data_IF_402011460553
#
_entry.id   IF_402011460553
#
_cell.length_a   1.000
_cell.length_b   1.000
_cell.length_c   1.000
_cell.angle_alpha   90.00
_cell.angle_beta   90.00
_cell.angle_gamma   90.00
#
_symmetry.space_group_name_H-M   'P 1'
#
loop_
_entity.id
_entity.type
_entity.pdbx_description
1 polymer ?
#
# COMPACT_ATOMS: atom_id res chain seq x y z
N UNK A 1 -39.64 -7.78 20.89
CA UNK A 1 -40.01 -8.12 22.39
C UNK A 1 -39.10 -6.90 22.30
N UNK A 2 -39.82 -5.91 22.27
CA UNK A 2 -39.39 -4.54 22.64
C UNK A 2 -39.30 -4.32 24.04
N UNK A 3 -37.81 -3.24 24.54
CA UNK A 3 -37.99 -3.46 26.03
C UNK A 3 -37.99 -1.61 25.70
N UNK A 4 -38.37 -1.39 27.06
CA UNK A 4 -39.26 0.18 27.29
C UNK A 4 -37.83 1.42 27.30
N UNK A 5 -37.63 1.55 26.65
CA UNK A 5 -36.61 3.29 26.72
C UNK A 5 -37.04 4.41 28.01
N UNK A 6 -36.33 3.48 29.34
CA UNK A 6 -36.51 4.42 30.75
C UNK A 6 -35.61 5.32 30.12
N UNK A 7 -36.46 6.44 30.13
CA UNK A 7 -35.14 7.88 29.92
C UNK A 7 -35.49 8.29 31.78
N UNK A 8 -33.85 7.67 31.59
CA UNK A 8 -33.20 8.75 33.31
C UNK A 8 -33.18 10.39 33.28
N UNK A 9 -34.14 10.72 33.81
CA UNK A 9 -33.91 11.86 34.13
C UNK A 9 -32.50 12.28 35.26
N UNK A 10 -31.70 13.32 34.49
CA UNK A 10 -30.61 13.60 35.67
C UNK A 10 -31.10 14.11 37.17
N UNK A 11 -30.63 13.59 38.43
CA UNK A 11 -31.15 14.76 39.92
C UNK A 11 -30.76 16.33 39.58
N UNK A 12 -31.44 16.84 39.70
CA UNK A 12 -31.43 18.59 39.93
C UNK A 12 -30.35 19.04 40.45
N UNK A 13 -29.28 19.80 39.42
CA UNK A 13 -27.97 20.73 40.50
C UNK A 13 -26.78 20.39 39.90
N UNK A 14 -26.54 18.50 39.03
CA UNK A 14 -25.20 18.79 38.28
C UNK A 14 -25.65 19.02 36.69
N UNK A 15 -24.41 19.86 36.13
CA UNK A 15 -24.51 20.34 34.90
C UNK A 15 -23.93 19.32 33.72
N UNK A 16 -24.80 18.82 33.24
CA UNK A 16 -24.89 17.76 32.15
C UNK A 16 -23.79 17.20 31.54
N UNK A 17 -23.35 16.47 32.00
CA UNK A 17 -22.35 15.65 30.96
C UNK A 17 -22.81 14.59 30.49
N UNK A 18 -22.86 15.04 29.45
CA UNK A 18 -23.81 14.06 28.24
C UNK A 18 -23.45 12.77 28.40
N UNK A 19 -23.98 11.67 28.74
CA UNK A 19 -23.33 10.77 28.56
C UNK A 19 -24.07 9.97 28.10
N UNK A 20 -24.16 10.40 26.57
CA UNK A 20 -24.68 9.48 25.31
C UNK A 20 -24.34 8.51 25.18
N UNK A 21 -25.59 7.63 25.91
CA UNK A 21 -25.58 6.09 25.72
C UNK A 21 -25.80 5.41 24.41
N UNK A 22 -24.74 5.42 23.21
CA UNK A 22 -24.99 5.49 22.20
C UNK A 22 -25.60 3.55 21.91
N UNK A 23 -26.93 3.42 22.27
CA UNK A 23 -27.52 2.00 21.74
C UNK A 23 -27.40 1.77 20.42
N UNK A 24 -26.86 1.44 19.17
CA UNK A 24 -26.98 1.12 18.13
C UNK A 24 -27.00 -0.52 18.07
N UNK A 25 -27.85 -0.55 17.83
CA UNK A 25 -28.07 -2.19 17.17
C UNK A 25 -27.41 -2.32 15.65
N UNK A 26 -26.55 -2.71 15.44
CA UNK A 26 -26.20 -3.03 13.79
C UNK A 26 -26.35 -4.45 13.32
N UNK A 27 -26.40 -5.07 12.39
CA UNK A 27 -26.66 -5.66 11.86
C UNK A 27 -25.42 -7.48 12.49
N UNK A 28 -24.70 -6.80 12.52
CA UNK A 28 -23.25 -7.44 13.05
C UNK A 28 -22.94 -7.15 14.26
N UNK A 29 -23.40 -6.36 15.21
CA UNK A 29 -22.65 -5.87 16.34
C UNK A 29 -23.83 -5.36 17.23
N UNK A 30 -23.81 -5.80 18.57
CA UNK A 30 -24.74 -5.36 19.46
C UNK A 30 -23.34 -4.61 20.57
N UNK A 31 -23.66 -3.42 20.27
CA UNK A 31 -22.44 -3.05 21.54
C UNK A 31 -23.65 -1.65 22.28
N UNK A 32 -23.47 -1.83 23.92
CA UNK A 32 -24.81 -0.74 24.66
C UNK A 32 -24.20 0.24 24.84
N UNK A 33 -22.85 0.66 24.83
CA UNK A 33 -21.62 1.99 24.76
C UNK A 33 -22.30 2.04 26.71
N UNK A 34 -21.39 3.17 27.17
CA UNK A 34 -20.75 4.07 26.44
C UNK A 34 -19.16 3.75 26.19
N UNK A 35 -18.70 4.34 25.64
CA UNK A 35 -16.87 4.31 25.19
C UNK A 35 -16.03 4.49 26.32
N UNK A 36 -15.08 3.63 26.72
CA UNK A 36 -14.92 3.81 28.34
C UNK A 36 -13.34 4.92 28.24
N UNK A 37 -12.66 5.23 27.12
CA UNK A 37 -11.94 5.96 26.88
C UNK A 37 -12.12 7.87 26.40
N UNK A 38 -11.87 8.79 27.58
CA UNK A 38 -11.63 9.86 27.14
C UNK A 38 -11.35 10.21 25.79
N UNK A 39 -12.15 11.55 25.23
CA UNK A 39 -11.77 11.73 24.07
C UNK A 39 -10.51 12.21 23.61
N UNK A 40 -9.61 11.77 22.74
CA UNK A 40 -8.29 11.86 22.22
C UNK A 40 -8.25 13.15 21.80
N UNK A 41 -7.11 13.93 21.23
CA UNK A 41 -7.22 14.98 20.15
C UNK A 41 -7.95 14.49 18.50
N UNK A 42 -7.53 13.34 18.40
CA UNK A 42 -8.02 13.05 16.79
C UNK A 42 -9.37 12.61 17.44
N UNK A 43 -9.90 12.03 18.50
CA UNK A 43 -10.73 10.84 18.71
C UNK A 43 -10.60 9.65 18.11
N UNK A 44 -10.81 9.88 16.47
CA UNK A 44 -10.91 9.18 15.37
C UNK A 44 -9.51 8.79 15.15
N UNK A 45 -8.85 8.19 15.18
CA UNK A 45 -7.12 7.19 14.43
C UNK A 45 -7.38 8.04 12.74
N UNK A 46 -6.41 7.89 12.31
CA UNK A 46 -6.10 8.35 10.90
C UNK A 46 -6.65 6.66 10.16
N UNK A 47 -7.49 6.78 9.61
CA UNK A 47 -8.11 5.43 8.99
C UNK A 47 -7.23 5.36 7.54
N UNK A 48 -6.38 4.28 7.64
CA UNK A 48 -5.64 3.30 6.57
C UNK A 48 -6.61 2.48 6.13
N UNK A 49 -6.52 2.24 4.29
CA UNK A 49 -6.61 1.66 3.98
C UNK A 49 -5.83 0.56 2.63
N UNK A 50 -6.10 -0.81 2.74
CA UNK A 50 -5.06 -1.49 1.47
C UNK A 50 -6.29 -2.18 0.96
N UNK A 51 -6.17 -2.60 -0.74
CA UNK A 51 -7.04 -3.04 -1.17
C UNK A 51 -7.74 -2.65 -2.65
N UNK A 52 -7.39 -3.57 -3.53
CA UNK A 52 -7.84 -3.08 -4.80
C UNK A 52 -9.16 -3.29 -5.26
N UNK A 53 -9.91 -4.09 -4.75
CA UNK A 53 -11.06 -4.70 -5.45
C UNK A 53 -12.17 -4.34 -5.69
N UNK A 54 -13.27 -4.28 -6.36
CA UNK A 54 -14.40 -3.38 -5.93
C UNK A 54 -14.90 -2.98 -4.81
N UNK A 55 -15.15 -3.83 -4.05
CA UNK A 55 -15.91 -3.53 -3.14
C UNK A 55 -14.97 -2.74 -2.26
N UNK A 56 -13.35 -3.10 -2.01
CA UNK A 56 -12.15 -2.48 -1.23
C UNK A 56 -12.34 -0.90 -2.10
N UNK A 57 -12.72 -0.71 -3.01
CA UNK A 57 -12.11 0.48 -4.04
C UNK A 57 -13.70 1.33 -2.99
N UNK A 58 -14.62 0.54 -3.45
CA UNK A 58 -15.63 1.34 -2.17
C UNK A 58 -16.07 2.01 -1.24
N UNK A 59 -15.73 0.53 -0.74
CA UNK A 59 -14.81 1.47 1.12
C UNK A 59 -14.31 2.05 1.33
N UNK A 60 -12.86 2.26 0.90
CA UNK A 60 -11.85 2.99 0.66
C UNK A 60 -12.47 4.59 0.56
N UNK A 61 -13.34 4.59 -0.59
CA UNK A 61 -13.83 6.17 -1.21
C UNK A 61 -14.36 6.42 -0.26
N UNK A 62 -15.47 5.66 0.57
CA UNK A 62 -16.06 6.09 1.77
C UNK A 62 -15.27 6.48 3.16
N UNK A 63 -14.74 5.51 3.76
CA UNK A 63 -14.00 6.01 5.16
C UNK A 63 -12.59 6.45 4.86
N UNK A 64 -11.71 5.47 3.84
CA UNK A 64 -10.04 6.07 4.31
C UNK A 64 -9.56 8.06 4.31
N UNK A 65 -8.72 7.84 5.13
CA UNK A 65 -7.74 9.06 4.73
C UNK A 65 -6.25 9.06 4.14
N UNK A 66 -5.76 7.75 4.61
CA UNK A 66 -4.83 7.17 3.40
C UNK A 66 -5.50 5.90 2.84
N UNK A 67 -4.97 5.14 1.37
CA UNK A 67 -4.78 4.13 1.06
C UNK A 67 -3.57 3.71 0.22
N UNK A 68 -3.07 2.44 1.02
CA UNK A 68 -1.71 1.79 0.61
C UNK A 68 -2.07 1.18 -0.76
N UNK A 69 -1.22 1.29 -2.10
CA UNK A 69 -1.15 1.01 -3.29
C UNK A 69 -0.09 0.13 -3.60
N UNK A 70 -0.18 -0.70 -3.87
CA UNK A 70 1.15 -1.64 -4.75
C UNK A 70 0.96 -1.71 -6.03
N UNK A 71 2.28 -1.95 -7.09
CA UNK A 71 2.27 -1.77 -8.25
C UNK A 71 3.93 -1.40 -8.77
N UNK A 72 3.84 -2.33 -9.69
CA UNK A 72 5.86 -2.47 -10.19
C UNK A 72 5.83 -1.01 -11.12
N UNK A 73 4.83 0.12 -11.38
CA UNK A 73 5.03 1.28 -12.24
C UNK A 73 4.07 2.17 -12.19
N UNK A 74 3.99 3.21 -11.70
CA UNK A 74 2.96 4.31 -11.36
C UNK A 74 1.91 3.83 -12.05
N UNK A 75 1.98 3.73 -14.12
CA UNK A 75 1.05 3.40 -15.16
C UNK A 75 -0.27 2.63 -14.20
N UNK A 76 0.60 1.32 -13.45
CA UNK A 76 -0.46 0.26 -13.10
C UNK A 76 -1.43 0.37 -11.94
N UNK A 77 -1.08 1.36 -10.98
CA UNK A 77 -2.17 1.84 -10.02
C UNK A 77 -2.82 3.24 -10.36
N UNK A 78 -2.29 4.27 -11.54
CA UNK A 78 -2.99 5.51 -11.79
C UNK A 78 -3.99 5.28 -11.80
N UNK A 79 -4.70 4.46 -12.91
CA UNK A 79 -6.40 4.10 -13.05
C UNK A 79 -7.26 3.80 -11.95
N UNK A 80 -6.56 3.06 -10.95
CA UNK A 80 -6.95 2.24 -9.57
C UNK A 80 -7.30 3.88 -8.79
N UNK A 81 -6.41 4.62 -8.49
CA UNK A 81 -6.24 5.75 -7.78
C UNK A 81 -7.20 7.00 -8.26
N UNK A 82 -7.15 6.96 -9.76
CA UNK A 82 -8.41 7.90 -10.48
C UNK A 82 -9.87 7.45 -9.76
N UNK A 83 -10.02 6.15 -10.00
CA UNK A 83 -11.71 5.83 -9.52
C UNK A 83 -11.89 5.47 -8.04
N UNK A 84 -10.92 5.39 -7.70
CA UNK A 84 -11.10 5.91 -6.26
C UNK A 84 -11.57 7.49 -5.92
N UNK A 85 -10.82 8.44 -6.27
CA UNK A 85 -10.71 9.63 -6.02
C UNK A 85 -12.45 9.83 -6.86
N UNK A 86 -12.82 9.46 -7.64
CA UNK A 86 -13.83 9.87 -8.23
C UNK A 86 -15.21 8.78 -7.68
N UNK A 87 -14.81 8.22 -7.26
CA UNK A 87 -16.15 6.90 -6.16
C UNK A 87 -16.47 7.94 -5.01
N UNK A 88 -15.16 8.05 -4.63
CA UNK A 88 -15.52 9.35 -2.91
C UNK A 88 -15.97 10.64 -3.58
N UNK A 89 -15.95 11.17 -4.89
CA UNK A 89 -16.64 12.77 -5.03
C UNK A 89 -18.41 12.59 -5.38
N UNK A 90 -18.49 11.07 -6.33
CA UNK A 90 -19.72 10.57 -7.17
C UNK A 90 -20.62 10.13 -5.72
N UNK A 91 -20.43 9.32 -5.18
CA UNK A 91 -21.23 8.38 -4.43
C UNK A 91 -21.09 9.12 -2.71
N UNK A 92 -19.92 9.81 -2.20
CA UNK A 92 -19.92 9.96 -1.05
C UNK A 92 -19.74 11.63 -0.63
N UNK A 93 -19.60 12.17 -1.59
CA UNK A 93 -19.84 13.54 -1.78
C UNK A 93 -18.59 14.18 -0.96
N UNK A 94 -16.72 13.10 -1.37
CA UNK A 94 -16.05 13.53 -0.59
C UNK A 94 -15.20 14.31 -1.43
N UNK A 95 -14.24 15.51 -0.56
CA UNK A 95 -13.03 15.97 -1.28
C UNK A 95 -12.20 14.76 -1.99
N UNK A 96 -12.26 14.30 -3.17
CA UNK A 96 -10.84 13.46 -3.62
C UNK A 96 -9.92 13.72 -3.03
N UNK A 97 -9.12 15.10 -3.04
CA UNK A 97 -8.02 15.31 -1.93
C UNK A 97 -8.13 15.28 -0.59
N UNK A 98 -9.03 14.52 -0.35
CA UNK A 98 -8.99 14.16 1.44
C UNK A 98 -8.64 12.55 1.55
N UNK A 99 -8.33 12.05 0.49
CA UNK A 99 -7.62 10.39 0.30
C UNK A 99 -6.21 10.80 -0.28
N UNK A 100 -5.45 10.53 0.53
CA UNK A 100 -3.85 10.25 0.71
C UNK A 100 -3.45 8.80 0.25
N UNK A 101 -2.92 8.84 -1.25
CA UNK A 101 -2.59 7.82 -1.57
C UNK A 101 -0.82 7.32 -1.68
N UNK A 102 -0.32 6.23 -0.72
CA UNK A 102 0.85 6.10 -0.69
C UNK A 102 1.40 4.86 -1.16
N UNK A 103 2.33 5.03 -2.25
CA UNK A 103 2.51 3.83 -3.27
C UNK A 103 3.71 2.95 -2.33
N UNK A 104 3.70 1.79 -2.31
CA UNK A 104 4.95 0.71 -1.82
C UNK A 104 6.31 1.11 -2.88
N UNK A 105 7.01 1.62 -2.28
CA UNK A 105 8.46 1.76 -3.06
C UNK A 105 9.13 0.83 -1.90
N UNK A 106 10.48 0.36 -2.77
CA UNK A 106 11.80 -0.27 -2.88
C UNK A 106 12.62 -0.03 -2.72
N UNK A 107 13.25 1.54 -2.59
CA UNK A 107 14.56 2.13 -3.39
C UNK A 107 15.62 1.36 -2.56
N UNK A 108 16.56 1.26 -3.14
CA UNK A 108 18.34 1.03 -3.16
C UNK A 108 19.26 1.80 -3.71
N UNK A 109 19.95 2.75 -2.56
CA UNK A 109 20.83 3.60 -2.66
C UNK A 109 22.41 3.18 -3.09
N UNK A 110 22.92 4.01 -3.71
CA UNK A 110 24.54 3.71 -4.15
C UNK A 110 24.95 5.05 -3.90
N UNK A 111 26.28 5.40 -3.91
CA UNK A 111 26.84 6.84 -3.94
C UNK A 111 26.81 6.70 -5.26
N UNK A 112 27.16 5.49 -5.97
CA UNK A 112 27.03 5.82 -7.78
C UNK A 112 25.99 4.30 -8.19
N UNK A 113 25.59 4.44 -9.12
CA UNK A 113 24.76 3.90 -9.65
C UNK A 113 25.65 1.96 -9.99
N UNK A 114 26.95 2.09 -10.22
CA UNK A 114 27.28 1.10 -9.84
C UNK A 114 27.56 0.22 -8.65
N UNK A 115 27.37 0.92 -7.94
CA UNK A 115 27.21 0.54 -6.24
C UNK A 115 26.17 -0.13 -5.86
N UNK A 116 24.85 0.71 -6.16
CA UNK A 116 23.75 0.26 -5.82
C UNK A 116 23.03 -0.54 -6.79
N UNK A 117 24.08 -1.10 -7.74
CA UNK A 117 23.26 -2.35 -8.86
C UNK A 117 24.38 -3.63 -8.23
N UNK A 118 25.57 -3.40 -7.50
CA UNK A 118 26.43 -4.25 -7.04
C UNK A 118 25.28 -4.57 -5.49
N UNK A 119 25.17 -3.69 -4.77
CA UNK A 119 23.92 -4.07 -3.57
C UNK A 119 23.12 -4.89 -4.06
N UNK A 120 22.18 -4.44 -5.02
CA UNK A 120 21.06 -5.10 -5.56
C UNK A 120 21.35 -6.20 -6.00
N UNK A 121 22.27 -6.73 -6.47
CA UNK A 121 22.86 -7.99 -7.02
C UNK A 121 23.28 -9.04 -6.03
N UNK A 122 23.77 -8.20 -5.06
CA UNK A 122 24.51 -8.76 -3.74
C UNK A 122 22.74 -9.36 -2.69
N UNK A 123 21.73 -8.82 -2.51
CA UNK A 123 20.72 -9.15 -1.85
C UNK A 123 19.85 -10.39 -2.97
N UNK A 124 20.19 -9.97 -4.14
CA UNK A 124 19.74 -11.10 -4.93
C UNK A 124 20.14 -12.72 -4.84
N UNK A 125 21.31 -12.66 -4.45
CA UNK A 125 21.61 -13.76 -4.48
C UNK A 125 21.71 -14.61 -2.70
N UNK A 126 21.25 -13.52 -2.34
CA UNK A 126 20.87 -13.73 -0.50
C UNK A 126 19.68 -14.30 -0.39
N UNK A 127 18.75 -14.03 -1.16
CA UNK A 127 17.32 -14.31 -1.10
C UNK A 127 16.60 -15.38 -1.38
N UNK A 128 15.82 -15.57 -0.74
CA UNK A 128 15.63 -16.87 -1.09
C UNK A 128 14.06 -17.04 -2.25
N UNK A 129 14.39 -17.57 -3.39
CA UNK A 129 13.75 -18.05 -4.20
C UNK A 129 12.12 -18.61 -4.02
N UNK A 130 12.51 -20.07 -2.97
CA UNK A 130 11.07 -20.76 -2.54
C UNK A 130 10.38 -19.42 -1.59
N UNK A 131 10.84 -18.80 -0.61
CA UNK A 131 10.09 -18.17 -0.01
C UNK A 131 9.29 -16.82 -0.78
N UNK A 132 9.79 -16.09 -2.14
CA UNK A 132 9.82 -15.23 -2.67
C UNK A 132 8.37 -16.09 -3.69
N UNK A 133 8.47 -17.30 -3.70
CA UNK A 133 7.29 -17.79 -4.39
C UNK A 133 5.95 -18.30 -3.39
N UNK A 134 6.76 -18.81 -1.86
CA UNK A 134 5.42 -18.78 -1.16
C UNK A 134 4.77 -17.51 -0.71
N UNK A 135 5.39 -16.24 -0.86
CA UNK A 135 4.81 -14.85 -0.49
C UNK A 135 3.68 -14.69 -1.59
N UNK A 136 4.39 -15.20 -2.63
CA UNK A 136 3.00 -14.80 -4.31
C UNK A 136 1.92 -15.67 -3.93
N UNK A 137 2.35 -16.83 -3.57
CA UNK A 137 1.42 -17.97 -3.32
C UNK A 137 0.22 -17.41 -2.25
N UNK A 138 0.86 -16.84 -1.34
CA UNK A 138 0.13 -15.96 -0.16
C UNK A 138 -0.75 -15.05 -0.04
N UNK A 139 -0.33 -14.08 -1.36
CA UNK A 139 -0.88 -13.06 -2.00
C UNK A 139 -1.70 -13.40 -3.30
N UNK A 140 -1.50 -13.88 -3.63
CA UNK A 140 -2.76 -14.47 -5.13
C UNK A 140 -2.94 -15.60 -4.82
N UNK A 141 -2.96 -16.11 -3.97
CA UNK A 141 -3.50 -17.10 -4.04
C UNK A 141 -2.94 -18.63 -4.83
N UNK A 142 -2.01 -18.22 -5.81
CA UNK A 142 -1.95 -19.19 -6.79
C UNK A 142 -0.08 -20.11 -6.76
N UNK A 143 -0.36 -21.15 -6.55
CA UNK A 143 0.68 -21.98 -6.45
C UNK A 143 1.20 -22.04 -7.80
N UNK A 144 2.82 -21.58 -7.54
CA UNK A 144 3.39 -21.54 -9.07
C UNK A 144 3.91 -22.84 -9.01
N UNK A 145 4.23 -23.50 -8.12
CA UNK A 145 5.08 -25.18 -7.94
C UNK A 145 4.41 -26.00 -8.91
N UNK A 146 2.93 -25.69 -9.34
CA UNK A 146 2.40 -26.82 -10.05
C UNK A 146 2.66 -26.13 -11.58
N UNK A 147 3.53 -25.48 -12.03
CA UNK A 147 4.35 -25.21 -13.21
C UNK A 147 5.23 -25.75 -13.34
N UNK A 148 6.01 -26.30 -14.83
CA UNK A 148 6.81 -26.61 -15.29
C UNK A 148 8.29 -25.58 -14.91
N UNK A 149 9.73 -25.99 -14.74
CA UNK A 149 10.63 -25.05 -14.06
C UNK A 149 10.62 -24.39 -15.51
N UNK A 150 10.38 -24.53 -16.68
CA UNK A 150 10.72 -23.97 -18.20
C UNK A 150 9.58 -23.27 -18.80
N UNK A 151 8.69 -23.85 -18.01
CA UNK A 151 7.16 -23.04 -18.59
C UNK A 151 7.06 -21.65 -18.55
N UNK A 152 6.66 -21.36 -20.18
CA UNK A 152 6.61 -19.80 -20.23
C UNK A 152 5.07 -19.23 -18.97
N UNK A 153 5.39 -18.60 -18.10
CA UNK A 153 3.89 -18.25 -17.48
C UNK A 153 3.00 -17.08 -18.21
N UNK A 154 3.67 -16.20 -19.48
CA UNK A 154 2.68 -15.60 -20.49
C UNK A 154 2.36 -16.22 -20.76
N UNK A 155 1.69 -17.50 -21.19
CA UNK A 155 0.82 -18.64 -22.32
C UNK A 155 0.40 -19.57 -21.49
N UNK A 156 0.20 -19.37 -20.31
CA UNK A 156 -0.81 -20.06 -19.11
C UNK A 156 -2.14 -19.91 -19.05
N UNK A 157 -2.80 -20.84 -19.15
CA UNK A 157 -4.66 -21.10 -18.88
C UNK A 157 -5.01 -19.89 -17.69
N UNK A 158 -4.20 -19.73 -16.68
CA UNK A 158 -4.73 -18.78 -15.41
C UNK A 158 -5.38 -17.63 -16.04
N UNK A 159 -5.57 -16.63 -16.22
CA UNK A 159 -5.86 -15.10 -16.11
C UNK A 159 -4.93 -14.31 -15.45
N UNK A 160 -5.12 -14.97 -14.57
CA UNK A 160 -4.68 -13.96 -13.06
C UNK A 160 -2.72 -14.33 -13.00
N UNK A 161 -2.16 -14.98 -13.32
CA UNK A 161 -0.88 -15.64 -13.52
C UNK A 161 -0.72 -14.40 -14.71
N UNK A 162 -1.30 -14.64 -15.85
CA UNK A 162 -1.29 -14.15 -17.36
C UNK A 162 -1.30 -11.84 -17.09
N UNK A 163 -2.11 -12.02 -16.26
CA UNK A 163 -1.85 -10.20 -16.17
C UNK A 163 -0.63 -10.05 -15.10
N UNK A 164 -0.81 -10.48 -13.73
CA UNK A 164 0.29 -10.48 -13.24
C UNK A 164 1.74 -10.27 -13.93
N UNK A 165 2.16 -11.36 -14.74
CA UNK A 165 3.23 -11.84 -15.38
C UNK A 165 3.45 -10.68 -16.39
N UNK A 166 2.02 -10.56 -17.01
CA UNK A 166 2.23 -9.27 -18.35
C UNK A 166 2.80 -7.89 -17.89
N UNK A 167 2.10 -7.62 -16.26
CA UNK A 167 2.22 -6.41 -15.98
C UNK A 167 4.20 -6.06 -15.47
N UNK A 168 4.45 -7.23 -15.05
CA UNK A 168 6.03 -7.22 -14.79
C UNK A 168 7.14 -7.12 -16.21
N UNK A 169 6.01 -8.12 -17.60
CA UNK A 169 7.06 -7.87 -18.46
C UNK A 169 7.06 -6.78 -19.59
N UNK A 170 6.54 -5.85 -18.83
CA UNK A 170 6.08 -4.53 -19.47
C UNK A 170 7.18 -3.38 -18.78
N UNK A 171 7.25 -3.81 -17.72
CA UNK A 171 8.15 -3.13 -16.30
C UNK A 171 9.61 -3.54 -16.84
N UNK A 172 9.77 -4.72 -17.11
CA UNK A 172 10.95 -5.34 -16.95
C UNK A 172 11.63 -6.05 -18.49
N UNK A 173 11.57 -5.62 -19.88
CA UNK A 173 11.05 -5.46 -21.25
C UNK A 173 12.61 -6.50 -21.67
N UNK A 174 13.76 -6.82 -20.76
CA UNK A 174 15.03 -6.87 -20.65
C UNK A 174 14.70 -8.56 -20.67
N UNK A 175 13.79 -9.08 -19.24
CA UNK A 175 13.58 -10.47 -19.21
C UNK A 175 12.99 -11.52 -20.54
N UNK A 176 13.63 -11.88 -21.24
CA UNK A 176 13.09 -12.35 -21.93
C UNK A 176 11.70 -13.96 -22.33
N UNK A 177 11.94 -14.37 -20.89
CA UNK A 177 11.35 -15.29 -20.54
C UNK A 177 10.98 -15.58 -19.34
N UNK A 178 9.30 -15.74 -18.76
CA UNK A 178 8.71 -15.97 -17.50
C UNK A 178 8.53 -17.23 -16.97
N UNK A 179 9.55 -17.51 -16.09
CA UNK A 179 9.62 -19.13 -15.62
C UNK A 179 9.04 -18.73 -14.34
N UNK A 180 8.63 -19.64 -13.10
CA UNK A 180 9.11 -19.52 -12.05
C UNK A 180 9.35 -19.19 -11.53
N UNK A 181 10.71 -19.41 -12.00
CA UNK A 181 11.91 -19.20 -11.61
C UNK A 181 12.61 -17.53 -11.66
N UNK A 182 11.60 -17.24 -13.00
CA UNK A 182 12.23 -15.43 -12.93
C UNK A 182 11.04 -14.97 -12.00
N UNK A 183 9.83 -15.01 -11.99
CA UNK A 183 9.12 -14.73 -10.83
C UNK A 183 9.45 -14.32 -9.56
N UNK A 184 10.15 -15.91 -8.79
CA UNK A 184 10.63 -15.48 -8.05
C UNK A 184 11.76 -14.84 -7.60
N UNK A 185 12.64 -14.95 -8.52
CA UNK A 185 13.57 -13.48 -9.04
C UNK A 185 13.33 -12.50 -8.73
N UNK A 186 12.00 -11.58 -9.50
CA UNK A 186 11.81 -10.50 -9.67
C UNK A 186 11.42 -10.24 -8.41
N UNK A 187 10.55 -11.03 -7.72
CA UNK A 187 9.96 -10.66 -6.70
C UNK A 187 11.23 -10.74 -4.96
N UNK A 188 11.62 -11.40 -5.27
CA UNK A 188 12.97 -11.90 -3.87
C UNK A 188 13.56 -10.49 -3.41
N UNK A 189 13.38 -9.46 -4.03
CA UNK A 189 13.75 -8.06 -3.87
C UNK A 189 13.10 -7.04 -4.14
N UNK A 190 12.05 -6.26 -3.36
CA UNK A 190 10.90 -5.40 -2.90
C UNK A 190 9.44 -6.23 -3.29
N UNK A 191 9.57 -7.14 -3.49
CA UNK A 191 8.51 -8.25 -3.23
C UNK A 191 7.15 -7.33 -4.58
N UNK A 192 6.23 -6.52 -4.11
CA UNK A 192 4.89 -6.68 -4.71
C UNK A 192 5.08 -5.01 -5.24
N UNK A 193 6.76 -4.39 -4.38
CA UNK A 193 6.68 -3.03 -4.72
C UNK A 193 7.55 -2.61 -6.13
N UNK A 194 7.67 -1.13 -6.09
CA UNK A 194 8.86 -0.91 -7.31
C UNK A 194 10.28 -0.90 -6.84
N UNK A 195 11.29 -1.31 -7.63
CA UNK A 195 12.64 -0.91 -6.69
C UNK A 195 13.55 -0.54 -7.27
N UNK A 196 13.72 1.05 -6.87
CA UNK A 196 14.52 1.79 -8.49
C UNK A 196 15.81 1.74 -7.33
N UNK A 197 16.86 1.51 -8.18
CA UNK A 197 18.24 1.11 -7.82
C UNK A 197 19.44 2.31 -8.44
N UNK A 198 19.83 2.75 -7.63
CA UNK A 198 20.85 4.19 -8.11
C UNK A 198 21.04 4.92 -7.10
N UNK A 199 21.62 6.27 -7.53
CA UNK A 199 21.74 6.89 -6.75
C UNK A 199 20.66 8.11 -6.14
N UNK A 200 20.69 8.28 -5.07
CA UNK A 200 19.81 9.43 -4.65
C UNK A 200 19.19 10.33 -5.48
N UNK A 201 19.81 11.11 -6.11
CA UNK A 201 19.42 11.75 -7.80
C UNK A 201 18.05 11.26 -8.30
N UNK A 202 18.65 9.50 -8.77
CA UNK A 202 18.14 9.27 -9.71
C UNK A 202 16.73 8.24 -9.28
N UNK A 203 16.52 7.89 -7.62
CA UNK A 203 15.77 7.09 -7.18
C UNK A 203 14.80 8.27 -7.30
N UNK A 204 15.33 9.99 -6.24
CA UNK A 204 13.99 10.89 -5.85
C UNK A 204 13.66 11.22 -7.67
N UNK A 205 14.01 11.32 -8.86
CA UNK A 205 13.49 11.29 -10.12
C UNK A 205 12.29 10.50 -10.51
N UNK A 206 12.66 8.97 -10.07
CA UNK A 206 11.63 8.01 -9.70
C UNK A 206 10.67 8.06 -9.22
N UNK A 207 10.76 8.70 -7.84
CA UNK A 207 9.17 9.37 -6.67
C UNK A 207 8.72 10.54 -7.49
N UNK A 208 9.46 11.43 -7.95
CA UNK A 208 8.66 12.18 -8.67
C UNK A 208 7.76 11.90 -9.58
N UNK A 209 8.28 11.18 -10.41
CA UNK A 209 7.80 10.40 -11.90
C UNK A 209 6.18 9.74 -11.42
N UNK A 210 6.62 8.76 -10.02
CA UNK A 210 5.15 8.07 -9.62
C UNK A 210 4.48 9.26 -9.28
N UNK A 211 4.91 10.10 -8.79
CA UNK A 211 3.95 11.30 -8.09
C UNK A 211 2.78 12.27 -9.52
N UNK A 212 3.88 12.31 -10.42
CA UNK A 212 3.57 13.08 -11.79
C UNK A 212 2.38 11.94 -12.00
N UNK A 213 2.52 10.58 -12.70
CA UNK A 213 2.24 9.76 -13.32
C UNK A 213 0.91 9.35 -12.84
N UNK A 214 1.32 8.58 -11.77
CA UNK A 214 0.10 7.95 -10.63
C UNK A 214 -0.43 8.73 -9.88
N UNK A 215 -0.11 9.89 -9.75
CA UNK A 215 -1.06 11.06 -8.87
C UNK A 215 -1.26 10.72 -7.01
N UNK A 216 -0.06 9.73 -6.69
CA UNK A 216 0.14 9.37 -5.49
C UNK A 216 0.91 10.36 -4.65
N UNK A 217 0.25 10.63 -3.10
CA UNK A 217 0.58 11.82 -2.12
C UNK A 217 1.56 11.03 -1.62
N UNK A 218 2.53 10.08 -1.57
CA UNK A 218 3.56 10.21 -0.99
C UNK A 218 3.82 7.76 -0.83
N UNK A 219 4.78 7.79 -0.20
CA UNK A 219 5.48 6.19 -0.36
C UNK A 219 5.34 5.54 0.84
N UNK A 220 5.24 4.29 0.78
CA UNK A 220 5.35 3.45 1.63
C UNK A 220 6.46 2.93 1.80
N UNK A 221 7.69 3.18 2.20
CA UNK A 221 8.83 2.27 2.13
C UNK A 221 9.14 1.31 2.44
N UNK A 222 9.31 0.23 1.57
CA UNK A 222 9.58 -1.28 2.27
C UNK A 222 11.14 -1.59 2.43
N UNK A 223 11.42 -2.30 3.36
CA UNK A 223 12.72 -3.08 3.84
C UNK A 223 13.17 -3.63 2.97
N UNK A 224 14.77 -4.00 2.38
CA UNK A 224 15.33 -5.04 1.54
C UNK A 224 15.93 -5.51 2.85
N UNK A 225 16.48 -4.76 3.17
CA UNK A 225 17.81 -4.90 4.65
C UNK A 225 17.26 -3.97 5.54
N UNK A 226 18.01 -4.72 6.62
CA UNK A 226 17.70 -3.96 8.30
C UNK A 226 18.11 -2.39 7.98
N UNK A 227 19.05 -2.02 7.10
CA UNK A 227 19.61 -0.70 6.83
C UNK A 227 19.10 -0.10 5.59
N UNK A 228 18.26 -0.30 4.54
CA UNK A 228 18.04 -0.03 3.57
C UNK A 228 17.08 1.40 3.22
N UNK A 229 16.28 1.36 4.58
CA UNK A 229 14.90 2.50 4.36
C UNK A 229 15.58 3.32 5.06
N UNK A 230 16.61 3.47 6.05
CA UNK A 230 17.47 4.04 6.85
C UNK A 230 18.55 4.85 6.10
N UNK A 231 19.02 4.26 5.32
CA UNK A 231 20.26 4.85 4.13
C UNK A 231 19.42 6.00 3.43
N UNK A 232 17.93 5.54 3.02
CA UNK A 232 17.38 6.47 1.84
C UNK A 232 16.64 7.45 2.29
N UNK A 233 16.53 7.39 3.80
CA UNK A 233 16.48 8.78 4.59
C UNK A 233 17.70 9.93 4.73
N UNK A 234 18.98 8.86 5.08
CA UNK A 234 20.17 9.76 5.35
C UNK A 234 20.82 10.51 4.39
N UNK A 235 20.73 9.52 3.43
CA UNK A 235 21.71 10.08 1.46
C UNK A 235 20.90 10.79 1.19
N UNK A 236 19.37 11.74 1.36
CA UNK A 236 19.10 13.13 0.89
C UNK A 236 17.97 12.52 -0.02
N UNK A 237 17.90 11.25 -0.36
CA UNK A 237 16.80 11.04 -1.15
C UNK A 237 14.97 11.47 -1.33
N UNK A 238 14.84 12.25 0.04
CA UNK A 238 13.68 12.68 0.46
C UNK A 238 13.80 14.15 0.47
N UNK A 239 14.44 14.93 -0.47
CA UNK A 239 14.78 16.58 -0.53
C UNK A 239 14.33 17.39 -1.51
N UNK A 240 13.94 18.04 -1.15
CA UNK A 240 12.94 19.34 -1.37
C UNK A 240 13.01 20.07 -2.79
N UNK A 241 12.81 19.11 -4.46
CA UNK A 241 12.48 19.52 -5.31
C UNK A 241 10.94 19.34 -5.69
N UNK A 242 10.35 20.63 -5.64
CA UNK A 242 9.12 20.68 -6.39
C UNK A 242 7.72 21.38 -5.31
N UNK A 243 8.50 21.84 -3.69
CA UNK A 243 7.16 22.07 -2.36
C UNK A 243 6.27 20.84 -1.87
N UNK A 244 7.03 19.50 -2.22
CA UNK A 244 6.46 18.64 -1.52
C UNK A 244 7.39 18.27 -0.25
N UNK A 245 7.10 17.82 0.47
CA UNK A 245 7.62 17.68 2.04
C UNK A 245 7.22 15.64 2.13
N UNK A 246 8.37 14.93 1.68
CA UNK A 246 8.01 13.76 1.69
C UNK A 246 8.22 13.30 3.25
N UNK A 247 6.77 13.22 3.54
CA UNK A 247 6.23 12.30 4.79
C UNK A 247 6.60 11.11 4.97
N UNK A 248 7.69 10.58 5.44
CA UNK A 248 8.08 9.29 5.99
C UNK A 248 6.97 8.81 7.21
N UNK A 249 6.06 8.17 7.02
CA UNK A 249 5.28 7.37 8.26
C UNK A 249 6.11 5.81 8.50
N UNK A 250 7.10 6.21 9.41
CA UNK A 250 7.54 5.08 9.41
C UNK A 250 8.15 5.20 11.29
N UNK A 251 7.51 4.83 12.57
CA UNK A 251 7.37 5.08 13.60
C UNK A 251 8.71 4.38 14.48
N UNK A 252 9.00 5.47 15.21
CA UNK A 252 10.22 4.63 16.51
C UNK A 252 9.94 3.68 17.21
#
# INVERSE_FOLDING_TARGET
>A
MTVPTETLSPPSGKKSLILNAFVEMWKYFNVPGPHLCQPSPQRTPVILQAGTSKAGKTFAAQHAEAIFVAGHSPAVVAKSIAEIRTLAQEQFERDPQSIKFLALLCPLLGRTEEEAREKFQSYRRLGSIDGALALFGGWTGIDLDTYGDEEELRHVESNAIRSAVQGWSKATPEVATWTKSTVGQHITVGGLGATPVGTAEQVADEMDHWVREADVDGFNLGNISGESVWEARAEGATGRSSGFEISLACGR
#
